data_IF_845294554867
#
_entry.id   IF_845294554867
#
_cell.length_a   1.000
_cell.length_b   1.000
_cell.length_c   1.000
_cell.angle_alpha   90.00
_cell.angle_beta   90.00
_cell.angle_gamma   90.00
#
_symmetry.space_group_name_H-M   'P 1'
#
loop_
_entity.id
_entity.type
_entity.pdbx_description
1 polymer ?
#
# COMPACT_ATOMS: atom_id res chain seq x y z
N UNK A 1 50.52 11.55 12.77
CA UNK A 1 50.47 9.86 12.20
C UNK A 1 51.92 9.64 13.29
N UNK A 2 51.61 8.21 13.86
CA UNK A 2 52.67 8.07 14.23
C UNK A 2 53.87 7.50 13.63
N UNK A 3 54.07 7.61 12.48
CA UNK A 3 55.34 7.30 12.02
C UNK A 3 55.55 9.14 11.31
N UNK A 4 55.32 10.39 11.74
CA UNK A 4 55.70 11.17 11.51
C UNK A 4 56.47 11.47 13.21
N UNK A 5 56.17 10.53 14.08
CA UNK A 5 56.81 10.92 15.24
C UNK A 5 57.79 9.73 15.47
N UNK A 6 58.30 9.36 14.24
CA UNK A 6 60.25 8.54 14.02
C UNK A 6 60.08 7.35 14.54
N UNK A 7 59.49 6.56 14.76
CA UNK A 7 59.41 4.99 15.02
C UNK A 7 58.78 4.57 14.02
N UNK A 8 59.09 4.31 12.53
CA UNK A 8 58.55 3.74 11.39
C UNK A 8 58.72 1.92 11.56
N UNK A 9 58.08 0.99 11.67
CA UNK A 9 57.94 -0.42 12.42
C UNK A 9 58.88 -0.71 11.09
N UNK A 10 59.48 -2.12 11.27
CA UNK A 10 60.47 -2.64 10.16
C UNK A 10 59.88 -3.41 8.68
N UNK A 11 58.87 -3.34 9.00
CA UNK A 11 57.94 -3.33 8.19
C UNK A 11 56.96 -3.26 6.98
N UNK A 12 57.15 -1.76 7.22
CA UNK A 12 57.11 -0.24 6.59
C UNK A 12 56.68 -0.44 5.09
N UNK A 13 58.34 -0.60 4.44
CA UNK A 13 58.27 -0.86 3.36
C UNK A 13 57.73 -2.00 2.51
N UNK A 14 57.60 -3.26 3.55
CA UNK A 14 56.73 -4.30 2.66
C UNK A 14 55.17 -3.54 2.78
N UNK A 15 54.59 -3.10 3.74
CA UNK A 15 53.38 -2.43 3.71
C UNK A 15 52.97 -1.99 2.48
N UNK A 16 54.19 -0.71 2.76
CA UNK A 16 54.30 0.36 1.35
C UNK A 16 54.20 -0.46 -0.26
N UNK A 17 55.33 -1.18 -0.10
CA UNK A 17 55.01 -2.18 -1.92
C UNK A 17 53.60 -2.70 -1.50
N UNK A 18 53.41 -3.43 -0.59
CA UNK A 18 52.07 -3.89 -0.47
C UNK A 18 50.36 -3.42 -1.53
N UNK A 19 51.00 -2.10 -0.48
CA UNK A 19 49.31 -0.85 -0.89
C UNK A 19 49.86 -0.58 -2.34
N UNK A 20 51.15 0.00 -2.88
CA UNK A 20 51.43 0.70 -4.20
C UNK A 20 51.51 -1.16 -5.40
N UNK A 21 51.30 -2.14 -5.06
CA UNK A 21 50.90 -3.47 -5.52
C UNK A 21 49.79 -2.99 -5.85
N UNK A 22 48.83 -2.87 -5.30
CA UNK A 22 47.48 -2.37 -5.33
C UNK A 22 46.63 -1.51 -5.89
N UNK A 23 47.24 -0.31 -5.80
CA UNK A 23 47.10 1.16 -5.99
C UNK A 23 48.23 1.76 -6.48
N UNK A 24 48.17 0.83 -7.83
CA UNK A 24 49.27 2.04 -8.99
C UNK A 24 49.17 3.49 -9.38
N UNK A 25 49.60 4.41 -9.08
CA UNK A 25 49.92 5.69 -9.13
C UNK A 25 49.65 5.68 -10.96
N UNK A 26 49.55 7.34 -10.97
CA UNK A 26 49.65 7.72 -12.61
C UNK A 26 51.00 7.00 -13.35
N UNK A 27 52.03 6.68 -12.65
CA UNK A 27 53.49 6.47 -12.81
C UNK A 27 53.47 5.21 -13.67
N UNK A 28 52.28 4.26 -13.49
CA UNK A 28 52.71 2.64 -13.69
C UNK A 28 51.58 2.37 -15.33
N UNK A 29 51.99 3.14 -16.00
CA UNK A 29 52.19 2.99 -17.55
C UNK A 29 52.62 1.48 -18.23
N UNK A 30 53.31 0.45 -17.06
CA UNK A 30 53.69 -0.83 -17.77
C UNK A 30 52.74 -1.62 -17.77
N UNK A 31 52.15 -2.67 -18.25
CA UNK A 31 51.60 -3.54 -19.04
C UNK A 31 51.49 -4.64 -17.72
N UNK A 32 50.26 -4.41 -17.03
CA UNK A 32 49.79 -5.71 -15.77
C UNK A 32 50.13 -7.10 -16.20
N UNK A 33 51.44 -7.28 -16.65
CA UNK A 33 52.08 -8.53 -16.86
C UNK A 33 51.38 -10.01 -15.87
N UNK A 34 51.03 -10.47 -16.15
CA UNK A 34 50.10 -11.71 -15.88
C UNK A 34 51.45 -12.61 -14.77
N UNK A 35 50.93 -12.92 -13.15
CA UNK A 35 51.51 -13.57 -11.83
C UNK A 35 52.26 -14.14 -12.60
N UNK A 36 53.79 -13.60 -12.49
CA UNK A 36 54.84 -14.47 -12.48
C UNK A 36 55.18 -14.70 -10.72
N UNK A 37 55.61 -16.12 -10.25
CA UNK A 37 55.23 -16.01 -8.72
C UNK A 37 56.94 -15.98 -8.57
N UNK A 38 57.83 -15.72 -8.84
CA UNK A 38 58.95 -15.09 -9.09
C UNK A 38 59.14 -14.03 -8.07
N UNK A 39 60.10 -14.09 -6.95
CA UNK A 39 60.80 -12.74 -6.20
C UNK A 39 60.75 -11.35 -7.32
N UNK A 40 60.00 -10.53 -6.82
CA UNK A 40 60.34 -9.40 -7.52
C UNK A 40 61.67 -8.55 -7.82
N UNK A 41 61.79 -8.38 -8.56
CA UNK A 41 63.15 -7.47 -9.30
C UNK A 41 63.44 -6.22 -8.10
N UNK A 42 63.98 -5.92 -7.94
CA UNK A 42 64.60 -4.79 -6.78
C UNK A 42 63.92 -3.27 -7.62
N UNK A 43 64.13 -3.19 -8.87
CA UNK A 43 63.56 -1.75 -9.53
C UNK A 43 61.90 -2.04 -9.41
N UNK A 44 61.48 -3.22 -9.51
CA UNK A 44 59.86 -3.32 -9.37
C UNK A 44 59.55 -2.98 -7.90
N UNK A 45 59.94 -3.68 -7.32
CA UNK A 45 60.07 -3.30 -5.41
C UNK A 45 59.95 -2.00 -5.25
N UNK A 46 60.80 -1.06 -6.05
CA UNK A 46 60.94 0.32 -5.69
C UNK A 46 59.92 1.44 -6.36
N UNK A 47 59.54 0.77 -7.46
CA UNK A 47 58.29 1.26 -7.95
C UNK A 47 56.96 1.33 -7.24
N UNK A 48 56.63 -0.08 -6.63
CA UNK A 48 55.60 -0.29 -5.84
C UNK A 48 55.65 0.56 -4.75
N UNK A 49 56.88 0.70 -3.82
CA UNK A 49 57.07 1.32 -2.76
C UNK A 49 57.02 2.70 -3.00
N UNK A 50 57.18 3.11 -4.21
CA UNK A 50 56.65 4.50 -4.75
C UNK A 50 55.69 4.77 -4.80
N UNK A 51 54.26 4.19 -5.69
CA UNK A 51 53.18 4.62 -5.09
C UNK A 51 52.85 4.00 -3.72
N UNK A 52 53.61 3.35 -3.16
CA UNK A 52 52.71 3.30 -1.72
C UNK A 52 52.96 4.60 -0.94
N UNK A 53 54.12 5.11 -1.19
CA UNK A 53 54.29 6.73 -0.65
C UNK A 53 53.17 7.69 -1.17
N UNK A 54 53.35 7.37 -2.61
CA UNK A 54 52.44 8.60 -3.04
C UNK A 54 50.87 8.31 -2.61
N UNK A 55 50.69 7.32 -2.07
CA UNK A 55 49.13 7.44 -1.31
C UNK A 55 48.90 7.63 -0.22
N UNK A 56 49.97 7.59 0.23
CA UNK A 56 50.21 8.41 1.93
C UNK A 56 50.35 9.64 1.87
N UNK A 57 50.65 10.30 0.73
CA UNK A 57 51.04 11.62 0.92
C UNK A 57 49.50 12.09 0.76
N UNK A 58 49.61 13.35 1.76
CA UNK A 58 47.85 14.76 1.52
C UNK A 58 46.95 13.63 2.46
N UNK A 59 47.75 12.60 3.10
CA UNK A 59 46.75 11.67 3.90
C UNK A 59 45.54 12.38 4.68
N UNK A 60 44.34 11.60 4.63
CA UNK A 60 43.97 10.61 4.05
C UNK A 60 43.18 11.00 2.73
N UNK A 61 43.32 11.82 2.18
CA UNK A 61 42.38 12.31 1.42
C UNK A 61 43.05 11.43 -0.12
N UNK A 62 44.20 11.16 -0.26
CA UNK A 62 44.86 10.18 -1.69
C UNK A 62 44.24 8.74 -1.22
N UNK A 63 44.49 8.43 -0.45
CA UNK A 63 44.10 7.34 0.16
C UNK A 63 42.69 6.86 -0.13
N UNK A 64 41.61 7.52 0.34
CA UNK A 64 40.17 7.53 0.38
C UNK A 64 39.66 7.90 -1.28
N UNK A 65 40.18 8.76 -1.88
CA UNK A 65 39.72 8.79 -3.18
C UNK A 65 40.69 7.80 -3.84
N UNK A 66 41.61 6.73 -3.79
CA UNK A 66 42.08 5.63 -4.28
C UNK A 66 40.98 4.47 -4.35
N UNK A 67 40.77 4.42 -3.08
CA UNK A 67 39.57 3.60 -2.03
C UNK A 67 38.86 3.40 -3.35
N UNK A 68 37.69 4.35 -2.65
CA UNK A 68 36.65 5.28 -3.46
C UNK A 68 36.48 4.96 -5.05
N UNK A 69 37.63 5.09 -5.58
CA UNK A 69 37.48 4.89 -7.29
C UNK A 69 38.00 3.24 -7.67
N UNK A 70 38.81 2.41 -6.87
CA UNK A 70 38.70 1.30 -6.59
C UNK A 70 37.44 0.15 -6.35
N UNK A 71 36.71 0.85 -5.23
CA UNK A 71 35.56 0.18 -5.15
C UNK A 71 34.18 0.94 -6.07
N UNK A 72 34.61 1.81 -6.78
CA UNK A 72 33.49 1.94 -8.00
C UNK A 72 34.04 0.85 -9.36
N UNK A 73 35.32 1.21 -9.43
CA UNK A 73 35.83 0.42 -11.31
C UNK A 73 36.03 -1.02 -10.94
N UNK A 74 35.38 -2.14 -10.24
CA UNK A 74 35.70 -3.32 -9.73
C UNK A 74 34.28 -3.85 -9.29
N UNK A 75 33.54 -5.12 -9.74
CA UNK A 75 32.33 -5.41 -9.92
C UNK A 75 32.20 -6.31 -8.97
N UNK A 76 31.24 -7.00 -8.07
CA UNK A 76 31.45 -7.99 -7.40
C UNK A 76 30.33 -8.03 -5.94
N UNK A 77 30.25 -8.70 -5.22
CA UNK A 77 29.29 -8.41 -4.06
C UNK A 77 30.03 -8.75 -3.02
N UNK A 78 31.52 -8.99 -2.81
CA UNK A 78 32.55 -9.03 -1.49
C UNK A 78 33.85 -8.31 -1.81
N UNK A 79 34.42 -8.37 -0.58
CA UNK A 79 35.40 -7.43 -0.62
C UNK A 79 36.16 -7.68 -1.35
N UNK A 80 36.77 -9.02 -1.40
CA UNK A 80 37.76 -9.76 -1.71
C UNK A 80 37.84 -10.04 -3.24
N UNK A 81 37.26 -9.00 -4.28
CA UNK A 81 36.58 -9.12 -5.18
C UNK A 81 36.99 -7.85 -5.30
N UNK A 82 36.21 -6.90 -4.87
CA UNK A 82 36.94 -5.18 -5.17
C UNK A 82 38.19 -4.94 -4.63
N UNK A 83 38.65 -5.46 -3.33
CA UNK A 83 39.98 -4.93 -2.77
C UNK A 83 40.97 -5.76 -3.27
N UNK A 84 40.94 -7.17 -3.80
CA UNK A 84 41.80 -8.13 -3.70
C UNK A 84 42.13 -8.59 -2.39
N UNK A 85 43.67 -9.19 -2.32
CA UNK A 85 43.71 -9.65 -0.83
C UNK A 85 44.28 -8.45 0.07
N UNK A 86 44.73 -7.81 0.03
CA UNK A 86 46.07 -6.12 0.40
C UNK A 86 45.08 -6.40 1.78
N UNK A 87 43.62 -5.55 1.96
CA UNK A 87 42.95 -5.63 2.85
C UNK A 87 42.74 -6.52 4.04
N UNK A 88 43.21 -8.13 3.47
CA UNK A 88 43.04 -9.04 4.54
C UNK A 88 45.16 -9.15 5.43
N UNK A 89 45.36 -8.90 4.21
CA UNK A 89 46.76 -8.88 5.23
C UNK A 89 47.04 -7.63 6.00
N UNK A 90 46.77 -6.54 5.58
CA UNK A 90 46.19 -5.60 6.63
C UNK A 90 45.89 -5.39 7.58
N UNK A 91 44.62 -6.83 7.72
CA UNK A 91 44.24 -7.09 9.32
C UNK A 91 44.67 -8.19 10.04
N UNK A 92 45.93 -8.87 9.09
CA UNK A 92 46.22 -10.53 9.66
C UNK A 92 47.88 -9.76 10.01
N UNK A 93 48.69 -9.03 8.95
CA UNK A 93 49.80 -9.51 9.15
C UNK A 93 50.71 -8.03 10.26
N UNK A 94 49.56 -7.17 9.91
CA UNK A 94 50.43 -5.78 10.11
C UNK A 94 49.63 -5.26 11.60
N UNK A 95 49.31 -6.11 12.62
CA UNK A 95 48.64 -5.35 13.66
C UNK A 95 49.41 -4.67 14.35
N UNK A 96 50.65 -4.24 14.49
CA UNK A 96 50.34 -3.05 15.34
C UNK A 96 49.87 -1.83 15.26
N UNK A 97 49.81 -1.15 15.75
CA UNK A 97 49.22 0.21 16.51
C UNK A 97 49.32 1.33 15.41
N UNK A 98 50.85 1.34 15.10
CA UNK A 98 51.10 2.52 14.48
C UNK A 98 50.50 2.10 13.36
N UNK A 99 49.96 1.32 12.40
CA UNK A 99 49.25 0.85 11.51
C UNK A 99 47.59 1.32 11.36
N UNK A 100 47.25 1.31 13.00
CA UNK A 100 45.59 1.81 13.21
C UNK A 100 44.97 2.64 12.27
N UNK A 101 45.74 3.48 11.96
CA UNK A 101 45.84 4.98 11.02
C UNK A 101 44.36 4.25 9.52
N UNK A 102 45.59 3.00 8.55
CA UNK A 102 44.73 2.58 7.94
C UNK A 102 43.76 1.79 7.72
N UNK A 103 43.85 0.65 8.96
CA UNK A 103 42.90 -0.18 9.42
C UNK A 103 41.76 1.03 9.78
N UNK A 104 41.71 1.98 10.44
CA UNK A 104 40.46 3.12 10.62
C UNK A 104 39.97 3.56 9.42
N UNK A 105 40.86 4.27 8.60
CA UNK A 105 40.22 4.64 7.42
C UNK A 105 39.25 4.15 6.33
N UNK A 106 39.98 2.51 6.32
CA UNK A 106 39.81 1.63 5.76
C UNK A 106 38.28 1.26 5.71
N UNK A 107 37.92 0.60 7.54
CA UNK A 107 36.70 0.74 8.16
C UNK A 107 36.07 1.64 8.14
N UNK A 108 35.81 3.14 7.59
CA UNK A 108 35.25 3.87 7.80
C UNK A 108 34.96 4.21 6.48
N UNK A 109 35.43 4.02 5.36
CA UNK A 109 35.02 4.29 3.92
C UNK A 109 34.25 3.26 3.94
N UNK A 110 34.70 1.96 4.48
CA UNK A 110 33.82 0.66 4.27
C UNK A 110 32.49 0.85 4.70
N UNK A 111 31.87 1.35 5.93
CA UNK A 111 30.99 1.87 6.79
C UNK A 111 30.42 2.95 5.80
N UNK A 112 30.73 3.51 5.30
CA UNK A 112 29.88 5.12 4.07
C UNK A 112 29.52 4.81 3.25
N UNK A 113 30.72 3.70 2.35
CA UNK A 113 30.56 3.65 0.81
C UNK A 113 30.14 2.33 0.59
N UNK A 114 30.37 1.07 1.08
CA UNK A 114 30.57 -0.16 0.35
C UNK A 114 29.31 -0.78 0.55
N UNK A 115 28.60 -0.91 -1.15
CA UNK A 115 27.38 -1.05 -1.15
C UNK A 115 27.50 -2.77 -1.22
N UNK A 116 28.71 -3.73 -0.94
CA UNK A 116 28.56 -4.84 -1.11
C UNK A 116 27.86 -5.43 -0.42
N UNK A 117 27.99 -6.72 -0.84
CA UNK A 117 27.82 -7.90 0.24
C UNK A 117 28.93 -8.06 1.46
N UNK A 118 29.00 -7.37 2.58
CA UNK A 118 30.07 -7.68 3.83
C UNK A 118 29.45 -8.79 4.88
N UNK A 119 30.01 -10.01 4.64
CA UNK A 119 29.48 -10.65 5.53
C UNK A 119 30.47 -10.78 6.40
N UNK A 120 29.77 -10.41 8.07
CA UNK A 120 30.95 -9.92 8.96
C UNK A 120 31.55 -10.90 9.59
N UNK A 121 30.89 -12.62 9.46
CA UNK A 121 31.83 -13.95 9.90
C UNK A 121 32.97 -13.90 9.00
N UNK A 122 33.31 -13.64 8.20
CA UNK A 122 34.14 -14.02 6.82
C UNK A 122 35.28 -12.88 6.42
N UNK A 123 34.78 -11.81 6.76
CA UNK A 123 35.64 -10.53 6.95
C UNK A 123 36.36 -10.52 8.33
N UNK A 124 37.78 -10.81 7.57
CA UNK A 124 38.75 -10.17 8.57
C UNK A 124 38.72 -8.93 9.34
N UNK A 125 37.34 -8.18 9.64
CA UNK A 125 37.45 -6.77 10.14
C UNK A 125 36.30 -7.17 10.98
N UNK A 126 36.48 -6.66 12.24
CA UNK A 126 36.38 -6.74 13.85
C UNK A 126 34.30 -6.32 13.56
N UNK A 127 33.16 -7.32 13.14
CA UNK A 127 31.73 -5.93 13.30
C UNK A 127 31.82 -5.14 13.92
N UNK A 128 32.38 -5.53 15.29
CA UNK A 128 31.94 -3.18 16.02
C UNK A 128 32.32 -2.44 15.58
N UNK A 129 33.43 -2.33 14.39
CA UNK A 129 33.92 -1.15 13.84
C UNK A 129 32.88 -1.21 12.61
N UNK A 130 31.89 -1.90 11.99
CA UNK A 130 31.10 -1.53 11.08
C UNK A 130 29.64 -1.63 11.15
N UNK A 131 29.12 -1.45 12.70
CA UNK A 131 28.14 -1.35 13.19
C UNK A 131 27.33 0.03 12.48
N UNK A 132 27.92 1.07 11.78
CA UNK A 132 27.71 2.17 11.18
C UNK A 132 27.12 1.80 9.80
N UNK A 133 27.43 0.38 9.52
CA UNK A 133 27.35 0.46 7.79
C UNK A 133 26.07 0.89 7.04
N UNK A 134 26.33 1.55 5.86
CA UNK A 134 25.74 2.53 5.19
C UNK A 134 24.87 1.37 4.22
N UNK A 135 25.16 0.33 3.99
CA UNK A 135 24.32 -0.24 2.92
C UNK A 135 23.73 -1.49 3.48
N UNK A 136 22.97 -2.23 3.90
CA UNK A 136 22.75 -3.11 4.89
C UNK A 136 22.02 -4.31 3.54
N UNK A 137 22.18 -5.38 3.90
CA UNK A 137 21.48 -6.92 3.52
C UNK A 137 20.30 -6.74 3.34
N UNK A 138 19.56 -7.79 2.57
CA UNK A 138 17.61 -7.89 2.69
C UNK A 138 17.98 -8.85 3.97
N UNK A 139 18.70 -9.48 4.81
CA UNK A 139 18.14 -9.84 5.66
C UNK A 139 18.73 -8.71 7.07
N UNK A 140 19.51 -7.84 6.78
CA UNK A 140 19.69 -6.73 8.10
C UNK A 140 18.50 -6.03 8.00
N UNK A 141 18.06 -5.80 6.92
CA UNK A 141 17.26 -4.67 6.32
C UNK A 141 16.06 -5.28 7.17
N UNK A 142 15.34 -6.51 6.62
CA UNK A 142 14.45 -7.21 7.41
C UNK A 142 14.24 -7.16 8.64
N UNK A 143 15.56 -7.62 9.44
CA UNK A 143 15.40 -7.40 11.03
C UNK A 143 15.21 -6.08 11.31
N UNK A 144 16.05 -4.76 10.84
CA UNK A 144 15.48 -3.15 11.14
C UNK A 144 14.08 -3.25 11.05
N UNK A 145 13.16 -3.56 9.76
CA UNK A 145 12.08 -3.14 9.63
C UNK A 145 10.93 -4.17 10.17
N UNK A 146 11.31 -5.09 10.85
CA UNK A 146 10.66 -6.64 10.99
C UNK A 146 9.97 -7.12 10.22
N UNK A 147 10.47 -7.29 9.09
CA UNK A 147 10.01 -8.14 7.83
C UNK A 147 10.63 -9.37 7.48
N UNK A 148 9.90 -10.67 6.91
CA UNK A 148 10.94 -11.27 6.24
C UNK A 148 12.31 -10.60 5.35
N UNK A 149 13.19 -11.27 4.79
CA UNK A 149 14.69 -10.84 3.92
C UNK A 149 13.48 -11.05 2.48
N UNK A 150 12.94 -12.18 2.11
CA UNK A 150 12.74 -12.16 0.69
C UNK A 150 11.62 -11.72 0.68
N UNK A 151 10.46 -10.42 1.31
CA UNK A 151 9.63 -9.89 0.89
C UNK A 151 10.66 -8.14 0.60
N UNK A 152 11.54 -8.05 1.48
CA UNK A 152 12.65 -6.72 1.40
C UNK A 152 13.44 -6.67 -0.02
N UNK A 153 13.80 -8.12 -0.74
CA UNK A 153 14.48 -8.44 -1.72
C UNK A 153 13.51 -8.53 -2.99
N UNK A 154 12.59 -8.85 -2.90
CA UNK A 154 11.62 -8.69 -3.78
C UNK A 154 11.13 -7.21 -3.82
N UNK A 155 10.86 -6.55 -3.13
CA UNK A 155 10.49 -5.06 -2.94
C UNK A 155 11.48 -4.05 -3.66
N UNK A 156 12.77 -4.56 -3.77
CA UNK A 156 14.26 -3.89 -4.46
C UNK A 156 14.33 -4.16 -6.37
N UNK A 157 14.16 -5.65 -6.03
CA UNK A 157 14.03 -6.30 -7.26
C UNK A 157 13.26 -5.90 -8.67
N UNK A 158 11.76 -5.58 -7.87
CA UNK A 158 10.51 -4.82 -8.98
C UNK A 158 10.91 -3.30 -8.48
N UNK A 159 11.77 -2.41 -8.04
CA UNK A 159 12.03 -1.40 -7.94
C UNK A 159 10.64 -0.95 -7.19
N UNK A 160 10.39 -1.09 -6.64
CA UNK A 160 9.36 -0.44 -5.13
C UNK A 160 10.36 -0.20 -4.28
N UNK A 161 11.46 -0.66 -3.72
CA UNK A 161 12.46 0.52 -3.22
C UNK A 161 13.54 0.47 -3.91
N UNK A 162 14.22 1.98 -3.58
CA UNK A 162 15.95 2.00 -4.01
C UNK A 162 16.90 0.99 -3.21
N UNK A 163 17.38 0.14 -3.96
CA UNK A 163 18.33 -0.83 -3.63
C UNK A 163 19.11 -0.94 -5.04
N UNK A 164 20.31 -1.36 -4.35
CA UNK A 164 21.26 -2.47 -5.72
C UNK A 164 21.12 -3.35 -5.21
N UNK A 165 21.00 -4.19 -6.79
CA UNK A 165 20.65 -6.07 -6.64
C UNK A 165 22.00 -6.46 -8.06
N UNK A 166 22.06 -7.57 -7.49
CA UNK A 166 22.85 -8.34 -8.89
C UNK A 166 23.19 -9.98 -8.63
N UNK A 167 22.76 -10.21 -9.61
CA UNK A 167 22.38 -11.65 -10.26
C UNK A 167 23.76 -12.32 -10.49
N UNK A 168 24.22 -13.36 -9.47
CA UNK A 168 25.27 -14.31 -9.71
C UNK A 168 24.31 -15.86 -10.12
N UNK A 169 24.30 -16.36 -10.81
CA UNK A 169 23.52 -17.94 -11.51
C UNK A 169 22.48 -17.58 -10.69
N UNK A 170 21.91 -18.29 -9.87
CA UNK A 170 20.86 -18.58 -8.72
C UNK A 170 20.93 -17.55 -7.73
N UNK A 171 21.98 -17.07 -7.47
CA UNK A 171 22.46 -15.92 -5.98
C UNK A 171 21.84 -14.65 -6.43
N UNK A 172 20.96 -14.22 -6.02
CA UNK A 172 20.76 -12.64 -5.68
C UNK A 172 21.27 -12.13 -4.59
N UNK A 173 22.15 -10.83 -4.89
CA UNK A 173 22.29 -10.33 -3.92
C UNK A 173 21.40 -9.12 -3.75
N UNK A 174 20.91 -8.24 -2.75
CA UNK A 174 20.70 -6.79 -2.65
C UNK A 174 21.48 -6.58 -1.52
N UNK A 175 21.16 -5.12 -1.73
CA UNK A 175 21.65 -4.29 -1.03
C UNK A 175 20.91 -2.98 -0.58
N UNK A 176 20.49 -2.37 0.40
CA UNK A 176 19.69 -1.13 0.63
C UNK A 176 20.15 -0.16 1.69
N UNK A 177 20.52 1.13 1.02
CA UNK A 177 20.92 1.94 2.20
C UNK A 177 20.06 2.38 3.53
N UNK A 178 20.92 2.80 4.59
CA UNK A 178 20.30 2.75 5.92
C UNK A 178 18.99 3.80 5.72
N UNK A 179 19.33 4.35 4.91
CA UNK A 179 18.44 5.62 5.01
C UNK A 179 16.90 5.21 4.51
N UNK A 180 17.10 4.25 3.90
CA UNK A 180 16.20 3.86 2.64
C UNK A 180 15.20 2.74 3.92
N UNK A 181 15.78 2.42 4.73
CA UNK A 181 15.38 1.41 5.58
C UNK A 181 14.49 2.12 7.14
N UNK A 182 15.10 3.01 7.25
CA UNK A 182 15.12 3.92 7.95
C UNK A 182 13.89 4.87 7.74
N UNK A 183 13.43 5.16 6.55
CA UNK A 183 12.10 5.76 5.99
C UNK A 183 10.89 4.85 5.86
N UNK A 184 11.76 3.63 5.37
CA UNK A 184 9.96 2.10 5.32
C UNK A 184 9.77 2.46 6.74
N UNK A 185 10.63 2.42 7.73
CA UNK A 185 10.50 2.12 9.10
C UNK A 185 9.89 2.80 9.47
N UNK A 186 9.87 4.35 9.46
CA UNK A 186 8.84 5.36 9.91
C UNK A 186 7.76 5.15 8.80
N UNK A 187 7.42 5.09 7.63
CA UNK A 187 5.81 4.84 6.87
C UNK A 187 5.92 4.10 7.58
N UNK A 188 6.18 2.99 8.24
CA UNK A 188 5.02 1.30 8.58
C UNK A 188 4.56 2.15 10.18
N UNK A 189 5.20 2.98 10.90
CA UNK A 189 4.50 3.52 11.83
C UNK A 189 3.31 4.48 11.72
N UNK A 190 3.48 4.91 10.79
CA UNK A 190 1.98 6.10 10.65
C UNK A 190 1.18 5.17 9.89
N UNK A 191 1.29 3.85 9.77
CA UNK A 191 -0.19 3.37 9.17
C UNK A 191 -0.27 1.50 10.61
N UNK A 192 -1.56 1.62 10.66
CA UNK A 192 -2.05 0.49 11.50
C UNK A 192 -2.85 -0.57 10.14
N UNK A 193 -2.27 -1.98 11.35
CA UNK A 193 -3.72 -2.63 10.13
C UNK A 193 -4.70 -2.71 11.04
N UNK A 194 -5.73 -3.38 10.11
CA UNK A 194 -7.30 -3.69 11.02
C UNK A 194 -7.24 -4.29 12.50
N UNK A 195 -6.43 -5.03 12.96
CA UNK A 195 -6.14 -5.76 14.28
C UNK A 195 -5.76 -4.65 15.53
N UNK A 196 -5.10 -3.62 15.01
CA UNK A 196 -4.21 -2.81 15.93
C UNK A 196 -5.47 -1.80 15.64
N UNK A 197 -6.15 -1.10 14.34
CA UNK A 197 -6.75 -0.27 14.29
C UNK A 197 -8.24 -0.42 15.10
N UNK A 198 -8.73 -1.68 15.29
CA UNK A 198 -10.09 -2.08 15.98
C UNK A 198 -9.42 -1.98 17.48
N UNK A 199 -8.16 -2.16 17.63
CA UNK A 199 -7.53 -2.23 19.18
C UNK A 199 -7.56 -0.67 19.82
N UNK A 200 -7.12 0.31 18.88
CA UNK A 200 -6.97 1.84 19.19
C UNK A 200 -8.36 1.97 19.37
N UNK A 201 -9.44 1.44 18.41
CA UNK A 201 -10.94 2.12 18.65
C UNK A 201 -11.27 1.61 19.75
N UNK A 202 -10.90 0.68 20.34
CA UNK A 202 -11.45 0.21 21.54
C UNK A 202 -13.28 -0.80 21.35
N UNK A 203 -13.18 -1.39 19.58
CA UNK A 203 -14.36 -1.90 19.65
C UNK A 203 -13.99 -3.37 19.55
N UNK A 204 -15.44 -3.95 19.15
CA UNK A 204 -15.68 -5.36 18.92
C UNK A 204 -15.08 -6.13 17.37
N UNK A 205 -15.22 -6.49 16.64
CA UNK A 205 -15.19 -6.70 15.48
C UNK A 205 -16.21 -6.45 14.53
N UNK A 206 -17.79 -6.82 15.15
CA UNK A 206 -18.75 -6.75 14.58
C UNK A 206 -19.06 -4.85 14.54
N UNK A 207 -18.86 -4.24 15.48
CA UNK A 207 -18.94 -2.77 15.79
C UNK A 207 -17.70 -2.39 14.48
N UNK A 208 -16.66 -2.57 14.48
CA UNK A 208 -15.57 -2.65 13.68
C UNK A 208 -15.94 -2.26 11.76
N UNK A 209 -16.63 -3.68 11.81
CA UNK A 209 -17.11 -3.54 9.99
C UNK A 209 -18.29 -2.88 9.99
N UNK A 210 -19.42 -2.45 11.18
CA UNK A 210 -20.14 -1.51 10.68
C UNK A 210 -20.00 0.03 10.60
N UNK A 211 -18.71 0.28 11.42
CA UNK A 211 -17.75 1.60 11.50
C UNK A 211 -17.60 1.75 10.05
N UNK A 212 -16.90 1.01 9.51
CA UNK A 212 -16.38 0.63 8.35
C UNK A 212 -17.43 1.10 7.45
N UNK A 213 -18.54 0.29 7.04
CA UNK A 213 -19.96 0.53 6.56
C UNK A 213 -20.51 1.90 6.16
N UNK A 214 -20.08 2.77 7.56
CA UNK A 214 -20.99 3.96 8.10
C UNK A 214 -19.79 4.71 7.43
N UNK A 215 -18.36 4.67 7.18
CA UNK A 215 -17.70 5.47 6.46
C UNK A 215 -16.75 6.06 7.67
N UNK A 216 -16.48 5.36 8.62
CA UNK A 216 -15.76 5.85 9.71
C UNK A 216 -14.08 6.58 9.53
N UNK A 217 -13.60 5.47 8.84
CA UNK A 217 -12.13 5.13 8.26
C UNK A 217 -12.07 4.81 6.57
N UNK A 218 -11.50 5.66 6.08
CA UNK A 218 -11.10 5.02 4.76
C UNK A 218 -9.32 3.88 4.87
N UNK A 219 -9.97 3.15 3.89
CA UNK A 219 -9.59 2.25 3.55
C UNK A 219 -8.05 2.14 2.52
N UNK A 220 -7.07 2.16 2.55
CA UNK A 220 -5.86 2.84 1.68
C UNK A 220 -5.70 1.20 0.58
N UNK A 221 -5.70 1.60 -0.53
CA UNK A 221 -5.10 0.57 -1.62
C UNK A 221 -4.13 0.58 -1.16
N UNK A 222 -3.42 -0.97 -1.97
CA UNK A 222 -2.22 -1.36 -1.92
C UNK A 222 -0.81 0.08 -2.87
N UNK A 223 -2.24 0.49 -4.21
CA UNK A 223 -1.37 1.46 -4.49
C UNK A 223 -0.92 2.82 -3.94
N UNK A 224 -1.81 3.05 -3.04
CA UNK A 224 -1.97 4.02 -2.11
C UNK A 224 -1.18 4.40 -0.56
N UNK A 225 -0.50 2.83 -1.02
CA UNK A 225 0.36 3.00 0.20
C UNK A 225 1.93 2.95 -0.13
N UNK A 226 2.77 3.44 0.96
CA UNK A 226 4.12 3.12 0.62
C UNK A 226 4.55 1.73 0.65
N UNK A 227 6.01 1.76 0.09
CA UNK A 227 6.89 0.06 -0.22
C UNK A 227 6.46 -0.27 0.96
N UNK A 228 6.54 -1.71 1.10
CA UNK A 228 6.38 -2.37 2.14
C UNK A 228 5.73 -1.93 3.91
N UNK A 229 4.54 -1.38 3.64
CA UNK A 229 3.50 -1.16 4.49
C UNK A 229 2.55 -2.05 4.24
N UNK A 230 2.31 -2.63 5.35
CA UNK A 230 0.98 -3.36 5.22
C UNK A 230 -0.04 -3.21 5.97
N UNK A 231 0.20 -2.05 6.72
CA UNK A 231 -1.14 -1.26 7.36
C UNK A 231 -1.93 -0.60 6.72
N UNK A 232 -3.57 -0.65 6.98
CA UNK A 232 -4.36 -0.20 5.70
C UNK A 232 -4.79 1.24 5.99
N UNK A 233 -4.69 1.65 7.35
CA UNK A 233 -5.39 2.46 7.62
C UNK A 233 -4.07 3.31 8.52
N UNK A 234 -4.38 5.07 8.11
CA UNK A 234 -3.51 5.98 8.83
C UNK A 234 -3.71 6.08 10.62
N UNK A 235 -3.00 5.96 10.76
CA UNK A 235 -2.36 5.99 12.51
C UNK A 235 -3.03 7.72 13.17
N UNK A 236 -2.85 8.45 12.39
CA UNK A 236 -3.41 9.96 12.97
C UNK A 236 -4.86 10.07 12.70
N UNK A 237 -5.64 9.25 11.58
CA UNK A 237 -6.53 9.79 10.87
C UNK A 237 -7.51 8.45 11.95
N UNK A 238 -6.92 7.30 12.26
CA UNK A 238 -7.35 6.84 13.83
C UNK A 238 -7.57 7.32 15.15
N UNK A 239 -6.50 7.91 15.33
CA UNK A 239 -6.27 8.82 16.71
C UNK A 239 -7.04 9.70 16.70
N UNK A 240 -7.16 10.91 15.24
CA UNK A 240 -8.21 12.05 15.33
C UNK A 240 -9.67 11.40 15.45
N UNK A 241 -9.92 10.57 15.24
CA UNK A 241 -11.37 9.98 14.71
C UNK A 241 -11.90 9.77 16.63
N UNK A 242 -10.65 9.33 17.45
CA UNK A 242 -11.30 8.92 18.53
C UNK A 242 -11.10 10.56 19.14
N UNK A 243 -10.39 11.25 18.92
CA UNK A 243 -9.98 12.51 20.13
C UNK A 243 -11.38 13.15 19.21
N UNK A 244 -12.11 13.17 18.23
CA UNK A 244 -12.51 14.24 17.74
C UNK A 244 -14.39 14.02 18.19
N UNK A 245 -14.38 12.49 18.70
CA UNK A 245 -15.78 12.02 19.07
C UNK A 245 -15.54 12.29 20.65
N UNK A 246 -14.75 12.34 21.08
CA UNK A 246 -14.52 12.22 22.52
C UNK A 246 -14.67 13.81 22.65
N UNK A 247 -14.26 14.86 22.14
CA UNK A 247 -13.58 15.92 21.99
C UNK A 247 -15.86 16.69 21.64
N UNK A 248 -16.27 15.95 20.78
CA UNK A 248 -17.60 16.45 20.97
C UNK A 248 -19.21 16.01 21.77
N UNK A 249 -18.02 15.64 23.53
CA UNK A 249 -18.83 15.36 23.86
C UNK A 249 -19.91 16.74 25.01
N UNK A 250 -21.17 16.32 24.97
CA UNK A 250 -22.31 17.26 25.54
C UNK A 250 -22.84 16.75 26.38
N UNK A 251 -22.36 16.87 27.73
CA UNK A 251 -22.70 16.28 29.20
C UNK A 251 -23.99 16.82 29.49
N UNK A 252 -24.78 16.08 29.69
CA UNK A 252 -26.51 15.58 30.02
C UNK A 252 -26.18 14.77 31.36
N UNK A 253 -27.03 15.18 32.11
CA UNK A 253 -27.86 14.25 33.38
C UNK A 253 -28.93 13.17 32.66
N UNK A 254 -28.93 11.76 32.10
CA UNK A 254 -29.06 11.06 31.47
C UNK A 254 -29.06 9.77 32.67
N UNK A 255 -30.50 9.42 32.75
CA UNK A 255 -30.43 7.76 33.50
C UNK A 255 -30.06 7.06 33.00
N UNK A 256 -29.12 6.12 33.70
CA UNK A 256 -28.48 5.11 33.60
C UNK A 256 -28.99 4.13 32.19
N UNK A 257 -30.42 3.73 32.38
CA UNK A 257 -30.52 2.85 31.64
C UNK A 257 -31.02 2.92 30.61
N UNK A 258 -30.63 4.51 30.17
CA UNK A 258 -30.88 5.65 29.02
C UNK A 258 -29.05 5.66 28.20
N UNK A 259 -28.21 5.27 29.45
CA UNK A 259 -27.09 5.38 28.84
C UNK A 259 -26.63 3.93 27.71
N UNK A 260 -26.34 3.94 26.62
CA UNK A 260 -25.88 3.11 25.75
C UNK A 260 -24.41 3.14 24.32
N UNK A 261 -23.63 2.36 24.60
CA UNK A 261 -21.98 2.54 24.14
C UNK A 261 -22.65 2.23 22.88
N UNK A 262 -21.70 1.74 22.04
CA UNK A 262 -21.85 1.21 20.54
C UNK A 262 -21.74 0.00 20.09
N UNK A 263 -21.54 -0.72 21.18
CA UNK A 263 -21.89 -2.09 21.10
C UNK A 263 -23.48 -2.71 21.79
N UNK A 264 -24.08 -1.43 22.07
CA UNK A 264 -25.13 -1.56 22.42
C UNK A 264 -26.37 -1.64 21.17
N UNK A 265 -25.97 -0.51 20.92
CA UNK A 265 -26.62 -0.31 18.93
C UNK A 265 -26.91 -1.32 18.35
N UNK A 266 -27.78 -1.87 18.47
CA UNK A 266 -28.46 -3.15 17.86
C UNK A 266 -29.75 -3.44 17.99
N UNK A 267 -30.47 -4.18 17.09
CA UNK A 267 -31.99 -5.01 17.36
C UNK A 267 -32.18 -5.08 18.15
N UNK A 268 -31.53 -5.37 19.28
CA UNK A 268 -31.81 -6.10 20.51
C UNK A 268 -32.45 -4.59 22.09
N UNK A 269 -31.68 -3.25 21.58
CA UNK A 269 -31.93 -1.88 21.75
C UNK A 269 -33.50 -1.63 21.06
N UNK A 270 -33.93 -2.33 20.39
CA UNK A 270 -35.07 -1.75 19.27
C UNK A 270 -34.48 -0.88 18.20
N UNK A 271 -33.45 -1.25 17.56
CA UNK A 271 -32.48 -0.93 16.79
C UNK A 271 -32.50 -1.41 15.33
N UNK A 272 -33.30 -0.71 14.37
CA UNK A 272 -33.09 -1.83 13.07
C UNK A 272 -32.06 -2.31 12.73
N UNK A 273 -32.09 -3.36 12.17
CA UNK A 273 -30.49 -3.62 11.63
C UNK A 273 -29.91 -2.78 10.54
N UNK A 274 -30.75 -2.38 9.72
CA UNK A 274 -30.75 -1.65 8.12
C UNK A 274 -31.04 -0.35 8.76
N UNK A 275 -30.90 0.33 10.09
CA UNK A 275 -30.40 1.95 10.51
C UNK A 275 -29.82 1.80 11.32
N UNK A 276 -28.69 0.84 11.82
CA UNK A 276 -27.73 0.83 12.26
C UNK A 276 -26.71 1.70 11.90
N UNK A 277 -26.17 1.29 10.59
CA UNK A 277 -25.00 1.76 9.84
C UNK A 277 -25.43 3.55 10.05
N UNK A 278 -26.71 4.09 9.60
CA UNK A 278 -27.22 5.27 9.13
C UNK A 278 -26.72 5.89 10.97
N UNK A 279 -27.29 5.56 12.28
CA UNK A 279 -27.08 5.70 13.18
C UNK A 279 -25.67 5.80 13.85
N UNK A 280 -25.14 5.18 13.40
CA UNK A 280 -23.06 5.78 13.15
C UNK A 280 -22.41 6.70 12.33
N UNK A 281 -23.58 6.78 11.45
CA UNK A 281 -22.95 7.66 10.01
C UNK A 281 -23.43 9.12 10.70
N UNK A 282 -24.22 9.05 11.23
CA UNK A 282 -24.88 10.32 12.41
C UNK A 282 -24.05 10.65 13.81
N UNK A 283 -23.76 9.79 14.19
CA UNK A 283 -22.91 9.75 14.99
C UNK A 283 -21.05 10.11 14.64
N UNK A 284 -21.01 9.39 13.71
CA UNK A 284 -19.60 10.12 12.65
C UNK A 284 -19.54 11.36 12.18
N UNK A 285 -20.68 11.99 12.17
CA UNK A 285 -21.26 13.18 11.97
C UNK A 285 -21.28 14.39 12.90
N UNK A 286 -21.13 13.47 14.18
CA UNK A 286 -21.59 14.27 15.59
C UNK A 286 -22.79 15.05 15.63
N UNK A 287 -23.99 14.32 15.13
CA UNK A 287 -25.08 14.66 14.96
C UNK A 287 -25.80 14.03 16.44
N UNK A 288 -24.81 12.89 16.38
CA UNK A 288 -25.43 12.24 18.13
C UNK A 288 -24.09 12.38 18.61
N UNK A 289 -24.42 12.75 20.15
CA UNK A 289 -23.01 13.49 20.75
C UNK A 289 -23.35 12.19 21.65
N UNK A 290 -21.99 12.24 22.36
CA UNK A 290 -21.46 11.53 23.90
C UNK A 290 -22.32 12.34 24.55
N UNK A 291 -22.68 11.33 25.95
CA UNK A 291 -23.26 12.75 26.78
C UNK A 291 -22.26 11.98 28.14
N UNK A 292 -21.77 11.51 27.94
CA UNK A 292 -20.80 10.63 29.26
C UNK A 292 -19.73 10.00 28.52
N UNK A 293 -18.08 9.84 29.30
CA UNK A 293 -17.25 9.10 28.91
C UNK A 293 -17.01 8.40 30.47
N UNK A 294 -16.72 7.32 29.95
CA UNK A 294 -16.30 6.45 30.58
C UNK A 294 -14.81 6.37 30.57
N UNK A 295 -13.93 6.30 31.86
CA UNK A 295 -12.29 7.42 31.39
C UNK A 295 -11.92 5.40 32.09
N UNK A 296 -12.69 4.36 32.19
CA UNK A 296 -11.59 3.00 32.64
C UNK A 296 -11.65 2.01 31.15
N UNK A 297 -12.05 2.55 30.37
CA UNK A 297 -12.44 2.24 28.40
C UNK A 297 -11.48 2.75 27.92
N UNK A 298 -10.98 2.27 27.04
CA UNK A 298 -10.47 2.62 26.05
C UNK A 298 -10.54 3.14 24.22
N UNK A 299 -10.51 4.48 23.75
CA UNK A 299 -11.16 4.41 22.47
C UNK A 299 -12.50 4.91 22.66
N UNK A 300 -13.01 4.62 21.29
CA UNK A 300 -14.42 4.93 21.71
C UNK A 300 -15.33 3.90 22.63
N UNK A 301 -15.06 2.83 23.37
CA UNK A 301 -15.75 1.82 24.27
C UNK A 301 -16.33 2.38 25.44
N UNK A 302 -15.56 3.95 25.79
CA UNK A 302 -15.53 4.94 26.65
C UNK A 302 -16.75 5.65 26.48
N UNK A 303 -17.49 6.08 25.28
CA UNK A 303 -18.15 6.50 25.07
C UNK A 303 -19.53 6.29 25.08
N UNK A 304 -20.59 7.08 26.07
CA UNK A 304 -22.23 7.02 25.98
C UNK A 304 -22.71 7.94 25.66
N UNK A 305 -24.15 7.45 25.03
CA UNK A 305 -25.05 8.20 23.86
C UNK A 305 -26.40 7.95 24.88
N UNK A 306 -27.21 9.13 24.39
CA UNK A 306 -28.35 8.73 25.30
C UNK A 306 -29.04 8.04 24.07
N UNK A 307 -29.88 6.81 24.49
CA UNK A 307 -31.17 5.96 23.89
C UNK A 307 -32.67 6.97 23.10
N UNK A 308 -32.69 7.89 24.28
CA UNK A 308 -33.73 8.89 23.12
C UNK A 308 -33.52 9.57 21.65
N UNK A 309 -31.64 10.42 22.22
CA UNK A 309 -31.34 10.74 20.43
C UNK A 309 -31.05 9.89 19.54
N UNK A 310 -30.81 8.69 19.76
CA UNK A 310 -30.48 7.53 18.43
C UNK A 310 -32.03 7.24 18.33
N UNK A 311 -32.80 6.77 18.84
CA UNK A 311 -34.29 6.61 18.42
C UNK A 311 -35.02 7.63 17.97
N UNK A 312 -34.84 8.82 18.50
CA UNK A 312 -35.14 9.82 17.19
C UNK A 312 -34.62 10.57 16.14
N UNK A 313 -33.54 10.12 16.14
CA UNK A 313 -32.80 10.08 14.99
C UNK A 313 -33.19 9.20 13.99
N UNK A 314 -33.24 7.54 14.06
CA UNK A 314 -34.03 6.46 13.56
C UNK A 314 -35.15 6.63 12.47
N UNK A 315 -36.13 7.12 13.61
CA UNK A 315 -37.18 7.87 13.07
C UNK A 315 -37.48 8.74 11.54
N UNK A 316 -36.44 9.83 11.38
CA UNK A 316 -36.61 10.31 10.20
C UNK A 316 -35.69 9.66 8.96
N UNK A 317 -35.28 8.47 8.89
CA UNK A 317 -34.90 7.84 8.42
C UNK A 317 -35.97 7.09 7.38
N UNK A 318 -37.15 6.43 7.82
CA UNK A 318 -38.37 5.80 7.12
C UNK A 318 -38.70 6.75 6.00
N UNK A 319 -38.32 7.38 5.30
CA UNK A 319 -38.72 8.03 4.24
C UNK A 319 -38.19 7.44 2.96
N UNK A 320 -38.53 6.36 2.98
CA UNK A 320 -38.04 5.88 1.52
C UNK A 320 -37.81 7.12 0.26
N UNK A 321 -36.87 7.44 -0.31
CA UNK A 321 -36.50 8.63 -1.39
C UNK A 321 -37.49 8.05 -2.62
N UNK A 322 -38.33 9.13 -3.06
CA UNK A 322 -39.44 8.95 -3.99
C UNK A 322 -38.79 10.56 -5.23
N UNK A 323 -39.21 9.39 -6.13
CA UNK A 323 -38.73 10.17 -7.36
C UNK A 323 -39.70 10.17 -8.27
N UNK A 324 -39.96 11.91 -9.06
CA UNK A 324 -41.25 11.98 -9.78
C UNK A 324 -40.76 11.40 -10.77
N UNK A 325 -41.90 11.49 -11.60
CA UNK A 325 -41.07 10.77 -13.05
C UNK A 325 -40.56 11.80 -14.00
N UNK A 326 -40.63 13.10 -13.88
CA UNK A 326 -39.78 14.23 -14.20
C UNK A 326 -37.84 13.44 -14.31
N UNK A 327 -37.91 13.03 -13.03
CA UNK A 327 -36.49 12.62 -12.33
C UNK A 327 -36.08 11.48 -13.13
N UNK A 328 -37.12 10.35 -13.24
CA UNK A 328 -36.91 9.53 -14.11
C UNK A 328 -36.36 9.95 -15.60
N UNK A 329 -36.92 10.48 -16.45
CA UNK A 329 -36.57 11.12 -17.75
C UNK A 329 -35.92 11.64 -17.18
N UNK A 330 -35.22 12.44 -16.29
CA UNK A 330 -33.76 12.58 -16.67
C UNK A 330 -32.79 11.77 -16.49
N UNK A 331 -32.87 10.80 -15.22
CA UNK A 331 -32.13 9.68 -14.96
C UNK A 331 -31.64 8.41 -16.23
N UNK A 332 -32.77 8.47 -16.83
CA UNK A 332 -33.01 7.41 -17.73
C UNK A 332 -33.59 8.22 -19.25
N UNK A 333 -33.52 8.86 -19.82
CA UNK A 333 -33.64 9.64 -20.83
C UNK A 333 -35.02 8.95 -21.25
N UNK A 334 -35.71 7.84 -20.38
CA UNK A 334 -36.82 7.31 -20.91
C UNK A 334 -37.78 8.32 -21.01
N UNK A 335 -39.11 8.20 -22.04
CA UNK A 335 -40.34 9.00 -22.73
C UNK A 335 -41.31 9.19 -21.25
N UNK A 336 -41.62 10.20 -20.81
CA UNK A 336 -42.51 10.75 -19.77
C UNK A 336 -44.12 9.90 -20.34
N UNK A 337 -44.28 9.76 -21.67
CA UNK A 337 -45.48 8.63 -21.75
C UNK A 337 -45.43 7.34 -21.50
N UNK A 338 -44.41 6.82 -21.53
CA UNK A 338 -43.67 5.50 -21.61
C UNK A 338 -43.99 5.03 -19.76
N UNK A 339 -43.18 5.91 -19.03
CA UNK A 339 -43.13 6.00 -17.50
C UNK A 339 -44.93 5.76 -16.99
N UNK A 340 -45.68 7.10 -17.13
CA UNK A 340 -46.89 7.15 -17.27
C UNK A 340 -47.35 5.58 -17.66
N UNK A 341 -47.17 4.95 -18.47
CA UNK A 341 -48.16 3.88 -19.44
C UNK A 341 -47.13 2.65 -18.02
N UNK A 342 -46.49 2.85 -18.01
CA UNK A 342 -45.64 1.56 -16.85
C UNK A 342 -46.13 1.45 -15.54
N UNK A 343 -46.63 2.77 -15.13
CA UNK A 343 -47.14 2.98 -13.68
C UNK A 343 -48.74 2.37 -13.79
N UNK A 344 -49.46 2.94 -14.85
CA UNK A 344 -50.70 2.57 -15.59
C UNK A 344 -51.13 1.18 -15.21
N UNK A 345 -50.12 0.42 -16.14
CA UNK A 345 -49.98 -1.20 -16.20
C UNK A 345 -49.66 -1.98 -15.04
N UNK A 346 -49.19 -1.08 -14.04
CA UNK A 346 -48.55 -1.84 -12.51
C UNK A 346 -47.66 -2.44 -12.45
N UNK A 347 -46.51 -2.24 -13.99
CA UNK A 347 -45.46 -2.91 -14.03
C UNK A 347 -44.36 -2.20 -13.19
N UNK A 348 -44.29 -0.59 -13.10
CA UNK A 348 -43.66 0.14 -12.35
C UNK A 348 -44.50 0.54 -11.03
N UNK A 349 -43.84 0.55 -9.48
CA UNK A 349 -44.93 0.68 -8.69
C UNK A 349 -44.51 2.48 -8.37
N UNK A 350 -45.91 2.43 -8.16
CA UNK A 350 -45.89 4.30 -7.82
C UNK A 350 -46.90 4.62 -6.48
N UNK A 351 -46.84 5.72 -5.74
CA UNK A 351 -48.00 6.47 -5.40
C UNK A 351 -48.84 7.76 -5.93
N UNK A 352 -49.77 7.22 -5.71
CA UNK A 352 -50.77 8.85 -6.97
C UNK A 352 -50.79 9.69 -5.47
N UNK A 353 -50.41 11.15 -5.34
CA UNK A 353 -50.54 11.96 -4.49
C UNK A 353 -51.31 13.23 -5.16
N UNK A 354 -52.23 13.81 -4.39
CA UNK A 354 -52.95 15.11 -5.54
C UNK A 354 -52.41 15.89 -4.61
N UNK A 355 -51.34 16.95 -5.83
CA UNK A 355 -50.66 18.10 -5.38
C UNK A 355 -51.42 19.24 -6.10
N UNK A 356 -52.18 20.03 -5.51
CA UNK A 356 -52.92 21.35 -6.28
C UNK A 356 -53.78 21.19 -7.46
N UNK A 357 -53.93 20.13 -7.00
CA UNK A 357 -55.51 19.63 -7.58
C UNK A 357 -55.25 18.77 -9.26
N UNK A 358 -54.10 18.54 -9.28
CA UNK A 358 -53.44 17.02 -10.04
C UNK A 358 -52.79 16.39 -9.40
N UNK A 359 -53.42 14.71 -10.20
CA UNK A 359 -52.22 13.58 -9.86
C UNK A 359 -50.76 13.50 -9.75
N UNK A 360 -49.98 13.53 -9.22
CA UNK A 360 -48.67 13.87 -9.13
C UNK A 360 -48.22 12.30 -9.08
N UNK A 361 -47.66 11.51 -9.63
CA UNK A 361 -47.27 9.97 -9.26
C UNK A 361 -45.33 10.29 -8.91
N UNK A 362 -44.94 9.48 -7.63
CA UNK A 362 -44.04 9.89 -6.86
C UNK A 362 -43.72 8.23 -6.84
N UNK A 363 -42.61 7.89 -7.06
CA UNK A 363 -42.28 6.54 -7.71
C UNK A 363 -40.67 6.22 -6.18
N UNK A 364 -41.29 5.41 -5.55
CA UNK A 364 -40.42 5.06 -4.80
C UNK A 364 -38.64 4.29 -5.35
N UNK A 365 -37.83 4.79 -4.65
CA UNK A 365 -36.42 4.46 -5.20
C UNK A 365 -36.54 2.68 -5.39
N UNK A 366 -36.56 1.94 -4.42
CA UNK A 366 -36.70 0.45 -4.78
C UNK A 366 -37.77 0.30 -5.39
N UNK A 367 -39.16 0.76 -5.50
CA UNK A 367 -39.84 -0.10 -7.10
C UNK A 367 -38.96 0.05 -8.57
N UNK A 368 -38.62 1.12 -8.27
CA UNK A 368 -37.63 1.71 -9.64
C UNK A 368 -36.43 0.67 -9.87
N UNK A 369 -35.65 0.26 -8.38
CA UNK A 369 -34.97 -0.81 -8.77
C UNK A 369 -35.46 -2.49 -9.09
N UNK A 370 -36.31 -2.57 -8.18
CA UNK A 370 -37.32 -3.70 -8.78
C UNK A 370 -38.07 -3.66 -10.35
N UNK A 371 -38.21 -2.89 -10.85
CA UNK A 371 -38.26 -2.37 -12.23
C UNK A 371 -37.23 -2.88 -12.87
N UNK A 372 -36.13 -2.29 -13.19
CA UNK A 372 -34.93 -2.46 -13.74
C UNK A 372 -34.48 -3.81 -13.40
N UNK A 373 -34.57 -4.41 -11.99
CA UNK A 373 -33.87 -5.50 -11.98
C UNK A 373 -35.18 -6.95 -12.89
N UNK A 374 -36.10 -6.71 -13.07
CA UNK A 374 -36.82 -7.51 -13.42
C UNK A 374 -37.34 -7.15 -15.21
N UNK A 375 -36.98 -5.75 -15.86
CA UNK A 375 -37.50 -5.63 -17.01
C UNK A 375 -36.17 -5.31 -17.62
N UNK A 376 -36.56 -5.22 -19.16
CA UNK A 376 -35.32 -4.66 -19.98
C UNK A 376 -36.00 -3.84 -21.28
N UNK A 377 -36.14 -2.33 -20.71
CA UNK A 377 -36.80 -1.19 -21.73
C UNK A 377 -35.84 -1.49 -23.41
N UNK A 378 -37.10 -1.94 -24.19
CA UNK A 378 -36.52 -2.75 -25.24
C UNK A 378 -36.19 -1.69 -26.47
N UNK A 379 -36.29 0.11 -25.74
CA UNK A 379 -35.61 1.12 -26.70
C UNK A 379 -34.40 0.91 -26.47
N UNK A 380 -33.78 0.75 -25.15
CA UNK A 380 -32.61 0.76 -24.58
C UNK A 380 -31.69 -0.35 -24.82
N UNK A 381 -32.45 -1.24 -25.20
CA UNK A 381 -31.98 -2.34 -25.81
C UNK A 381 -31.52 -2.14 -27.59
N UNK A 382 -32.12 -1.83 -27.98
CA UNK A 382 -32.00 -1.94 -29.34
C UNK A 382 -31.24 -0.48 -29.63
N UNK A 383 -30.82 0.55 -28.99
CA UNK A 383 -29.94 1.16 -29.16
C UNK A 383 -28.13 0.90 -28.73
N UNK A 384 -28.16 -0.17 -27.66
CA UNK A 384 -27.07 -0.52 -27.18
C UNK A 384 -26.65 -1.69 -28.27
N UNK A 385 -27.24 -2.22 -28.94
CA UNK A 385 -26.80 -3.56 -29.81
C UNK A 385 -27.29 -2.81 -31.17
N UNK A 386 -26.93 -1.42 -32.04
CA UNK A 386 -27.28 -1.03 -32.78
C UNK A 386 -28.12 -1.36 -33.90
N UNK A 387 -29.59 -1.39 -32.76
CA UNK A 387 -30.58 -2.26 -34.04
C UNK A 387 -31.82 -1.34 -34.03
N UNK A 388 -32.81 -1.65 -34.17
CA UNK A 388 -34.23 -1.15 -34.43
C UNK A 388 -35.45 -1.79 -33.32
N UNK A 389 -35.79 -1.38 -32.49
CA UNK A 389 -36.62 -2.13 -31.26
C UNK A 389 -37.78 -3.23 -32.08
N UNK A 390 -38.13 -2.49 -33.01
CA UNK A 390 -38.88 -3.96 -34.05
C UNK A 390 -38.23 -4.79 -34.56
N UNK A 391 -36.84 -4.63 -35.05
CA UNK A 391 -35.83 -5.75 -35.90
C UNK A 391 -35.48 -6.42 -34.46
N UNK A 392 -35.40 -6.06 -33.06
CA UNK A 392 -34.92 -6.91 -31.83
C UNK A 392 -36.37 -8.08 -31.48
N UNK A 393 -37.25 -7.18 -31.41
CA UNK A 393 -38.51 -7.64 -30.95
C UNK A 393 -38.95 -8.98 -32.12
N UNK A 394 -38.57 -8.90 -33.40
CA UNK A 394 -38.81 -9.84 -33.92
C UNK A 394 -37.46 -10.86 -33.88
N UNK A 395 -36.37 -10.76 -33.95
CA UNK A 395 -35.21 -11.55 -33.45
C UNK A 395 -35.48 -12.05 -32.19
N UNK A 396 -35.77 -11.51 -31.50
CA UNK A 396 -36.34 -12.00 -30.14
C UNK A 396 -37.81 -13.06 -29.86
N UNK A 397 -38.34 -13.01 -31.12
CA UNK A 397 -39.69 -14.03 -31.21
C UNK A 397 -39.62 -15.52 -31.14
N UNK A 398 -38.30 -16.05 -31.81
CA UNK A 398 -38.00 -17.48 -32.35
C UNK A 398 -38.00 -17.85 -30.93
N UNK A 399 -36.70 -17.34 -29.42
CA UNK A 399 -37.07 -17.52 -28.27
C UNK A 399 -37.86 -17.53 -27.44
N UNK A 400 -39.38 -17.03 -27.58
CA UNK A 400 -40.44 -16.71 -27.13
C UNK A 400 -40.34 -15.50 -25.78
N UNK A 401 -39.59 -14.98 -26.31
CA UNK A 401 -39.17 -13.74 -24.64
C UNK A 401 -40.66 -13.06 -25.93
N UNK A 402 -41.60 -12.77 -24.81
CA UNK A 402 -42.86 -12.08 -24.74
C UNK A 402 -42.62 -10.45 -24.49
N UNK A 403 -43.00 -9.95 -25.11
CA UNK A 403 -43.27 -8.32 -24.68
C UNK A 403 -44.14 -8.21 -23.60
N UNK A 404 -43.78 -7.22 -22.50
CA UNK A 404 -44.60 -6.93 -21.51
C UNK A 404 -45.08 -5.16 -22.09
N UNK A 405 -46.22 -5.14 -21.38
CA UNK A 405 -47.23 -3.72 -21.07
C UNK A 405 -47.20 -3.15 -22.59
N UNK A 406 -48.10 -4.02 -23.48
CA UNK A 406 -48.48 -3.47 -24.71
C UNK A 406 -49.87 -3.34 -24.32
N UNK A 407 -50.45 -2.16 -24.28
CA UNK A 407 -51.90 -1.78 -24.63
C UNK A 407 -52.10 -1.75 -26.22
N UNK A 408 -53.70 -2.38 -26.64
CA UNK A 408 -53.83 -2.21 -27.39
C UNK A 408 -54.12 -1.53 -28.71
N UNK A 409 -54.02 -1.58 -29.93
CA UNK A 409 -54.00 -1.22 -31.11
C UNK A 409 -53.32 0.11 -31.33
N UNK A 410 -52.20 0.36 -31.16
CA UNK A 410 -51.66 1.49 -31.58
C UNK A 410 -50.02 1.72 -31.45
N UNK A 411 -49.50 2.56 -31.85
CA UNK A 411 -48.16 2.61 -32.53
C UNK A 411 -47.19 2.21 -30.87
N UNK A 412 -46.66 1.09 -30.69
CA UNK A 412 -46.39 -0.08 -29.75
C UNK A 412 -44.96 0.90 -28.98
N UNK A 413 -45.39 1.95 -28.30
CA UNK A 413 -44.30 2.94 -27.42
C UNK A 413 -43.81 2.34 -25.91
N UNK A 414 -43.35 1.93 -25.55
CA UNK A 414 -42.81 1.81 -24.36
C UNK A 414 -42.37 0.02 -24.14
N UNK A 415 -42.50 -0.46 -24.86
CA UNK A 415 -42.42 -2.31 -24.75
C UNK A 415 -41.21 -2.64 -23.90
N UNK A 416 -41.65 -3.35 -23.04
CA UNK A 416 -40.55 -4.02 -21.99
C UNK A 416 -40.43 -5.83 -22.53
N UNK A 417 -39.44 -5.58 -21.84
CA UNK A 417 -39.03 -7.45 -21.80
C UNK A 417 -38.51 -7.92 -20.40
N UNK A 418 -38.89 -9.14 -19.95
CA UNK A 418 -38.34 -9.79 -18.80
C UNK A 418 -36.88 -9.90 -18.69
N UNK A 419 -35.85 -9.40 -18.16
CA UNK A 419 -34.83 -10.25 -17.76
C UNK A 419 -34.28 -11.62 -18.30
N UNK A 420 -35.11 -12.42 -17.07
CA UNK A 420 -35.08 -13.66 -17.31
C UNK A 420 -35.47 -14.54 -18.67
N UNK A 421 -36.67 -14.26 -19.28
CA UNK A 421 -36.36 -14.42 -20.68
C UNK A 421 -35.51 -14.08 -21.57
N UNK A 422 -34.67 -13.23 -21.34
CA UNK A 422 -33.57 -12.97 -22.44
C UNK A 422 -32.55 -14.05 -22.16
N UNK A 423 -32.26 -14.19 -20.78
CA UNK A 423 -31.61 -15.08 -20.15
C UNK A 423 -31.34 -16.53 -20.70
N UNK A 424 -32.90 -16.92 -20.51
CA UNK A 424 -33.76 -18.53 -21.06
C UNK A 424 -33.59 -18.05 -22.39
N UNK A 425 -33.36 -17.19 -22.98
CA UNK A 425 -32.96 -17.16 -24.50
C UNK A 425 -31.97 -17.33 -24.85
N UNK A 426 -30.55 -16.27 -24.16
CA UNK A 426 -29.27 -16.56 -24.90
C UNK A 426 -28.96 -17.94 -24.07
N UNK A 427 -29.13 -18.43 -23.41
CA UNK A 427 -28.80 -20.11 -22.97
C UNK A 427 -29.38 -21.37 -23.54
N UNK A 428 -30.43 -20.95 -24.43
CA UNK A 428 -30.86 -21.86 -25.54
C UNK A 428 -30.09 -21.89 -26.85
N UNK A 429 -30.14 -20.61 -27.17
CA UNK A 429 -28.84 -20.44 -28.17
C UNK A 429 -27.28 -20.89 -28.27
N UNK A 430 -27.02 -20.97 -27.25
CA UNK A 430 -25.34 -21.12 -26.74
C UNK A 430 -25.58 -23.19 -26.90
N UNK A 431 -26.57 -23.22 -26.31
CA UNK A 431 -26.56 -25.02 -26.22
C UNK A 431 -27.11 -25.30 -27.94
N UNK A 432 -27.70 -24.41 -28.78
CA UNK A 432 -27.89 -25.01 -30.23
C UNK A 432 -27.22 -24.88 -30.69
N UNK A 433 -25.75 -23.57 -30.61
CA UNK A 433 -24.09 -23.25 -31.20
C UNK A 433 -23.24 -24.55 -30.63
N UNK A 434 -23.58 -25.14 -29.43
CA UNK A 434 -22.51 -26.00 -28.84
C UNK A 434 -22.72 -28.06 -29.70
N UNK A 435 -24.25 -27.55 -30.00
CA UNK A 435 -24.62 -29.01 -30.88
C UNK A 435 -24.73 -28.63 -31.85
N UNK A 436 -24.03 -28.08 -32.71
CA UNK A 436 -23.71 -27.88 -34.06
C UNK A 436 -22.12 -27.92 -34.55
#
# INVERSE_FOLDING_TARGET
>A
MAWQRGLAPVDIVDLLSLLGRHFPGDAALAPQSKISSGKPTIDVLGARTLSGIELMMDWPNRFDNALAMRLKSTEGPGLAKRLGVWYRELHQRYLNTAYDCLRNALVQHLSEGFDGHLNLRISTLDPQHLQGKCWLTSEEAGRLIGMGSELVRTAVITGEIEGKHTVRGQNRFVSIHRNVVEQVRRDRQQYFDATTTRKQLGVSKVVFERLMQAGALRKRTKSERPPLVAGEFFAEEVLALVARLAGSLDVRDVPSERLVGLHDISGRRGISTDSICNVLHRILASEIRPVLIVTSLHGLAGLRFDLQDITNNVIDTEREPMLLVTDIVRLRGWKHENILQWIKQGVLGAVTQIHAGRPQHRIPLSALLDFMSNYAVLADLASRSGSKSNHLLLSLKPAKVAPVGIAGCGVKRGVLVRIDDLLRAAQLNKRQQASS
#
